data_IF_881132851882
#
_entry.id   IF_881132851882
#
_cell.length_a   1.000
_cell.length_b   1.000
_cell.length_c   1.000
_cell.angle_alpha   90.00
_cell.angle_beta   90.00
_cell.angle_gamma   90.00
#
_symmetry.space_group_name_H-M   'P 1'
#
loop_
_entity.id
_entity.type
_entity.pdbx_description
1 polymer ?
#
# COMPACT_ATOMS: atom_id res chain seq x y z
N UNK A 1 -23.91 8.72 8.59
CA UNK A 1 -23.60 9.92 8.13
C UNK A 1 -22.75 9.32 6.74
N UNK A 2 -22.55 10.24 5.82
CA UNK A 2 -22.18 9.72 4.41
C UNK A 2 -20.97 9.11 4.97
N UNK A 3 -20.65 8.03 4.12
CA UNK A 3 -19.01 7.86 3.81
C UNK A 3 -18.62 8.90 2.39
N UNK A 4 -17.71 9.93 2.95
CA UNK A 4 -16.44 10.30 2.04
C UNK A 4 -15.50 9.94 1.27
N UNK A 5 -15.42 9.86 0.19
CA UNK A 5 -14.08 9.62 -0.46
C UNK A 5 -13.38 11.44 -0.63
N UNK A 6 -12.24 10.87 -0.44
CA UNK A 6 -10.98 12.23 -0.57
C UNK A 6 -9.70 12.01 -0.68
N UNK A 7 -9.18 12.77 -1.44
CA UNK A 7 -7.25 12.86 -1.67
C UNK A 7 -6.97 13.32 -0.74
N UNK A 8 -6.16 12.88 -0.27
CA UNK A 8 -5.44 13.55 0.38
C UNK A 8 -3.90 14.38 0.09
N UNK A 9 -3.95 16.00 0.55
CA UNK A 9 -2.48 16.51 0.19
C UNK A 9 -1.59 16.14 0.84
N UNK A 10 -0.63 16.33 0.52
CA UNK A 10 1.06 16.22 1.08
C UNK A 10 1.04 16.24 3.09
N UNK A 11 0.17 17.70 3.45
CA UNK A 11 0.02 17.02 4.70
C UNK A 11 -0.44 16.04 5.12
N UNK A 12 -1.95 15.70 4.81
CA UNK A 12 -2.79 14.45 5.04
C UNK A 12 -2.15 13.09 4.63
N UNK A 13 -0.99 12.66 3.75
CA UNK A 13 -0.38 11.55 4.22
C UNK A 13 0.11 11.23 5.18
N UNK A 14 0.55 12.46 6.25
CA UNK A 14 0.75 11.97 7.89
C UNK A 14 -0.16 11.18 8.15
N UNK A 15 -1.62 11.68 8.26
CA UNK A 15 -2.83 10.84 8.63
C UNK A 15 -2.59 9.23 8.17
N UNK A 16 -2.90 9.49 7.24
CA UNK A 16 -3.28 8.23 6.45
C UNK A 16 -2.00 6.88 6.70
N UNK A 17 -0.64 7.37 6.78
CA UNK A 17 0.31 6.40 7.79
C UNK A 17 -0.21 6.12 8.67
N UNK A 18 -0.73 6.93 9.65
CA UNK A 18 -0.64 7.38 10.81
C UNK A 18 -2.11 5.79 10.95
N UNK A 19 -3.00 6.04 10.52
CA UNK A 19 -3.96 4.83 10.48
C UNK A 19 -3.28 3.50 10.04
N UNK A 20 -2.88 3.38 8.85
CA UNK A 20 -1.62 2.48 8.24
C UNK A 20 -0.74 1.79 9.26
N UNK A 21 -0.39 2.29 10.16
CA UNK A 21 0.29 2.34 11.46
C UNK A 21 -0.57 1.19 12.55
N UNK A 22 -1.94 2.16 12.85
CA UNK A 22 -2.55 1.13 13.65
C UNK A 22 -3.12 0.42 13.32
N UNK A 23 -3.60 -0.22 12.27
CA UNK A 23 -4.20 -1.76 11.67
C UNK A 23 -3.34 -2.41 11.65
N UNK A 24 -2.09 -2.36 11.52
CA UNK A 24 -0.86 -3.57 11.60
C UNK A 24 -1.08 -4.18 13.01
N UNK A 25 -1.46 -5.22 13.02
CA UNK A 25 -1.19 -6.37 14.27
C UNK A 25 -0.44 -7.58 13.53
N UNK A 26 -0.28 -8.65 14.70
CA UNK A 26 0.15 -9.78 14.45
C UNK A 26 -0.62 -10.76 13.80
N UNK A 27 -1.01 -11.61 12.72
CA UNK A 27 -1.88 -12.03 11.95
C UNK A 27 -3.04 -11.06 11.33
N UNK A 28 -3.16 -9.72 10.78
CA UNK A 28 -3.89 -9.44 10.23
C UNK A 28 -3.29 -9.52 9.05
N UNK A 29 -4.59 -9.63 8.40
CA UNK A 29 -4.38 -10.37 6.64
C UNK A 29 -3.44 -9.51 5.85
N UNK A 30 -3.21 -9.88 4.76
CA UNK A 30 -1.71 -9.03 4.29
C UNK A 30 -2.78 -8.19 3.55
N UNK A 31 -2.55 -6.53 3.58
CA UNK A 31 -2.67 -5.78 2.90
C UNK A 31 -1.98 -4.22 2.24
N UNK A 32 -2.34 -3.77 2.31
CA UNK A 32 -1.54 -2.42 1.45
C UNK A 32 -1.19 -1.63 3.04
N UNK A 33 0.12 -1.68 3.56
CA UNK A 33 1.03 -0.92 4.78
C UNK A 33 1.11 0.17 4.40
N UNK A 34 1.95 1.16 5.52
CA UNK A 34 3.06 2.08 5.25
C UNK A 34 4.10 2.00 4.36
N UNK A 35 5.06 0.58 4.26
CA UNK A 35 6.21 0.43 3.61
C UNK A 35 5.51 0.31 2.25
N UNK A 36 4.28 0.14 1.82
CA UNK A 36 3.79 0.54 0.17
C UNK A 36 4.10 1.82 -0.12
N UNK A 37 3.16 3.12 0.92
CA UNK A 37 3.52 4.37 0.68
C UNK A 37 4.60 4.85 0.89
N UNK A 38 5.77 4.26 1.61
CA UNK A 38 6.86 4.52 1.97
C UNK A 38 7.59 4.13 0.18
N UNK A 39 7.31 3.02 -0.55
CA UNK A 39 7.85 2.40 -1.32
C UNK A 39 7.37 3.69 -2.59
N UNK A 40 6.11 3.94 -2.66
CA UNK A 40 5.57 4.71 -3.81
C UNK A 40 6.25 6.05 -3.43
N UNK A 41 6.24 6.88 -2.33
CA UNK A 41 7.18 8.15 -2.47
C UNK A 41 8.61 7.97 -2.95
N UNK A 42 9.05 6.93 -3.70
CA UNK A 42 9.98 7.17 -4.34
C UNK A 42 10.27 7.93 -5.75
N UNK A 43 8.68 8.07 -5.89
CA UNK A 43 8.23 9.66 -6.87
C UNK A 43 8.14 10.70 -6.28
N UNK A 44 8.03 11.05 -5.48
CA UNK A 44 8.12 12.32 -4.54
C UNK A 44 6.78 12.23 -3.39
N UNK A 45 6.75 13.26 -2.95
CA UNK A 45 5.18 13.24 -2.03
C UNK A 45 4.45 13.58 -2.57
N UNK A 46 4.14 14.74 -3.67
CA UNK A 46 2.96 15.07 -4.77
C UNK A 46 2.13 14.12 -5.08
N UNK A 47 3.09 13.27 -5.73
CA UNK A 47 2.70 11.82 -6.58
C UNK A 47 2.11 10.98 -5.34
N UNK A 48 2.91 10.80 -4.49
CA UNK A 48 2.00 10.08 -3.47
C UNK A 48 0.65 9.91 -3.20
N UNK A 49 0.75 11.74 -2.34
CA UNK A 49 -0.38 12.03 -2.29
C UNK A 49 -1.99 11.83 -3.47
N UNK A 50 -1.10 12.27 -4.51
CA UNK A 50 -2.43 12.34 -5.67
C UNK A 50 -2.42 10.58 -6.06
N UNK A 51 -2.12 9.99 -5.86
CA UNK A 51 -2.51 8.18 -5.97
C UNK A 51 -3.19 7.40 -4.61
N UNK A 52 -2.74 8.65 -3.66
CA UNK A 52 -3.75 7.97 -2.07
C UNK A 52 -5.46 8.23 -2.33
N UNK A 53 -5.85 7.35 -1.73
CA UNK A 53 -7.59 7.75 -1.90
C UNK A 53 -7.97 7.01 0.07
N UNK A 54 -8.50 7.63 0.30
CA UNK A 54 -9.05 7.74 1.79
C UNK A 54 -10.52 7.66 1.52
N UNK A 55 -11.40 6.77 2.51
CA UNK A 55 -12.75 6.81 2.81
C UNK A 55 -12.70 6.90 3.94
N UNK A 56 -13.69 8.07 4.44
CA UNK A 56 -13.89 8.50 5.61
C UNK A 56 -15.14 8.85 6.31
N UNK A 57 -15.57 8.51 7.40
CA UNK A 57 -16.72 8.98 8.07
C UNK A 57 -16.56 9.38 9.57
N UNK A 58 -17.22 11.12 9.77
CA UNK A 58 -16.84 11.43 10.76
C UNK A 58 -15.29 11.61 11.26
N UNK A 59 -14.98 12.12 10.26
CA UNK A 59 -13.20 12.65 9.94
C UNK A 59 -12.41 11.27 10.69
N UNK A 60 -13.07 10.17 10.32
CA UNK A 60 -11.95 9.21 10.75
C UNK A 60 -12.15 7.95 9.80
N UNK A 61 -10.90 7.94 9.47
CA UNK A 61 -10.65 7.10 7.83
C UNK A 61 -11.02 5.65 8.14
N UNK A 62 -11.78 5.43 7.44
CA UNK A 62 -12.08 3.45 7.32
C UNK A 62 -11.53 2.84 6.88
N UNK A 63 -10.86 3.42 5.43
CA UNK A 63 -10.05 2.97 4.25
C UNK A 63 -8.44 3.58 3.74
N UNK A 64 -8.46 2.85 3.20
CA UNK A 64 -6.96 3.91 2.48
C UNK A 64 -6.79 2.98 1.70
N UNK A 65 -6.97 3.57 -0.41
CA UNK A 65 -6.41 2.88 -1.24
C UNK A 65 -5.15 3.55 -1.41
N UNK A 66 -4.20 2.61 -2.42
CA UNK A 66 -3.24 3.20 -3.20
C UNK A 66 -3.49 2.80 -4.63
N UNK A 67 -3.49 3.92 -5.54
CA UNK A 67 -3.14 3.66 -7.30
C UNK A 67 -2.16 3.53 -7.50
N UNK A 68 -1.94 2.18 -7.75
CA UNK A 68 -0.03 1.79 -7.53
C UNK A 68 0.01 1.04 -9.52
N UNK A 69 -0.06 2.82 -10.15
CA UNK A 69 -0.29 2.73 -11.93
C UNK A 69 -1.76 2.57 -11.97
N UNK A 70 -1.88 3.08 -13.05
CA UNK A 70 -3.37 3.60 -13.81
C UNK A 70 -4.50 2.52 -13.67
N UNK A 71 -3.98 1.18 -13.03
CA UNK A 71 -5.31 -0.09 -13.35
C UNK A 71 -5.25 -0.70 -12.37
N UNK A 72 -4.28 -0.23 -10.77
CA UNK A 72 -4.25 -1.47 -9.92
C UNK A 72 -4.58 -0.39 -8.48
N UNK A 73 -5.66 -0.79 -7.78
CA UNK A 73 -6.41 0.41 -6.23
C UNK A 73 -5.59 -1.35 -5.71
N UNK A 74 -4.40 -0.82 -4.68
CA UNK A 74 -4.41 -1.96 -3.66
C UNK A 74 -5.22 -1.21 -2.41
N UNK A 75 -5.96 -1.52 -1.92
CA UNK A 75 -7.07 -1.35 -0.68
C UNK A 75 -6.82 -1.92 0.38
N UNK A 76 -7.15 -1.14 1.87
CA UNK A 76 -7.18 -1.55 3.27
C UNK A 76 -7.92 -1.43 3.79
N UNK A 77 -8.59 -1.90 4.62
CA UNK A 77 -9.91 -1.34 5.30
C UNK A 77 -9.59 -1.52 7.08
N UNK A 78 -9.80 -0.35 8.07
CA UNK A 78 -10.01 -0.21 9.33
C UNK A 78 -10.08 -1.93 9.62
N UNK A 79 -9.81 -2.34 10.69
CA UNK A 79 -10.07 -4.31 10.96
C UNK A 79 -11.24 -4.30 11.10
N UNK A 80 -12.15 -3.30 12.11
CA UNK A 80 -13.29 -2.88 12.34
C UNK A 80 -14.62 -3.35 11.54
N UNK A 81 -14.33 -2.85 10.48
CA UNK A 81 -14.46 -2.35 9.60
C UNK A 81 -14.72 -3.33 7.86
N UNK A 82 -14.03 -4.28 8.48
CA UNK A 82 -13.94 -5.06 7.15
C UNK A 82 -15.17 -5.70 6.87
N UNK A 83 -16.60 -5.86 7.34
CA UNK A 83 -18.06 -6.51 6.78
C UNK A 83 -18.61 -5.11 7.59
N UNK A 84 -18.42 -4.09 7.75
CA UNK A 84 -19.56 -2.82 7.24
C UNK A 84 -19.98 -2.29 6.13
N UNK A 85 -21.28 -2.71 5.65
CA UNK A 85 -22.29 -2.78 4.95
C UNK A 85 -22.18 -1.49 4.13
N UNK A 86 -22.29 -0.67 4.82
CA UNK A 86 -22.43 0.92 4.02
C UNK A 86 -21.12 1.39 3.40
N UNK A 87 -19.90 0.89 4.28
CA UNK A 87 -18.64 1.32 3.72
C UNK A 87 -18.43 -0.11 2.35
N UNK A 88 -18.38 -1.56 3.00
CA UNK A 88 -18.26 -2.20 1.34
C UNK A 88 -19.05 -1.60 0.19
N UNK A 89 -20.11 -1.36 0.41
CA UNK A 89 -21.50 -0.70 -0.83
C UNK A 89 -20.84 0.18 -1.41
N UNK A 90 -20.23 1.46 -0.68
CA UNK A 90 -19.73 2.89 -0.91
C UNK A 90 -18.46 2.48 -2.04
N UNK A 91 -17.15 1.48 -1.53
CA UNK A 91 -15.98 1.01 -2.06
C UNK A 91 -16.46 0.60 -3.02
N UNK A 92 -17.30 -0.15 -3.49
CA UNK A 92 -17.95 -1.07 -4.65
C UNK A 92 -17.88 0.39 -5.77
N UNK A 93 -19.16 1.16 -5.28
CA UNK A 93 -19.95 2.11 -6.20
C UNK A 93 -18.24 2.83 -6.89
N UNK A 94 -17.55 3.12 -5.67
CA UNK A 94 -16.93 4.36 -5.80
C UNK A 94 -15.21 3.76 -7.09
N UNK A 95 -14.84 2.43 -6.77
CA UNK A 95 -14.36 1.45 -7.77
C UNK A 95 -14.91 1.25 -9.01
N UNK A 96 -16.59 0.83 -9.66
CA UNK A 96 -16.66 0.23 -10.36
C UNK A 96 -17.32 1.41 -10.97
N UNK A 97 -17.49 2.05 -10.86
CA UNK A 97 -18.14 3.79 -11.51
C UNK A 97 -17.21 4.52 -12.54
N UNK A 98 -16.66 4.60 -13.75
CA UNK A 98 -15.06 5.03 -13.84
C UNK A 98 -15.19 6.80 -13.42
N UNK A 99 -16.92 7.18 -13.47
CA UNK A 99 -16.97 8.71 -13.50
C UNK A 99 -16.50 9.47 -11.93
N UNK A 100 -16.37 8.20 -11.15
CA UNK A 100 -16.01 8.46 -9.10
C UNK A 100 -14.61 8.56 -9.57
N UNK A 101 -13.62 8.39 -10.54
CA UNK A 101 -12.47 8.39 -10.60
C UNK A 101 -11.52 7.82 -9.48
N UNK A 102 -11.64 7.13 -8.86
CA UNK A 102 -10.80 5.65 -7.90
C UNK A 102 -10.16 4.99 -9.29
N UNK A 103 -10.49 4.38 -10.43
CA UNK A 103 -10.14 4.01 -11.68
C UNK A 103 -10.76 3.92 -12.98
N UNK A 104 -9.85 3.65 -13.85
CA UNK A 104 -10.12 4.09 -15.03
C UNK A 104 -11.01 3.18 -15.79
N UNK A 105 -11.64 3.54 -16.72
CA UNK A 105 -12.33 2.68 -17.96
C UNK A 105 -11.77 1.71 -18.49
N UNK A 106 -12.41 0.19 -18.49
CA UNK A 106 -11.97 -0.70 -18.87
C UNK A 106 -11.11 -2.28 -17.78
N UNK A 107 -10.11 -2.74 -18.33
CA UNK A 107 -9.61 -3.97 -17.36
C UNK A 107 -8.85 -3.02 -16.44
N UNK A 108 -9.10 -3.34 -15.00
CA UNK A 108 -8.24 -2.79 -14.05
C UNK A 108 -8.41 -3.96 -12.65
N UNK A 109 -7.50 -3.63 -11.41
CA UNK A 109 -7.74 -4.50 -10.71
C UNK A 109 -7.62 -3.60 -8.96
N UNK A 110 -8.34 -4.80 -8.17
CA UNK A 110 -8.36 -4.16 -7.20
C UNK A 110 -7.86 -5.68 -6.04
N UNK A 111 -6.70 -5.35 -5.62
CA UNK A 111 -6.04 -5.67 -3.99
C UNK A 111 -7.13 -5.60 -3.12
N UNK A 112 -7.83 -6.16 -2.09
CA UNK A 112 -7.85 -5.44 -0.88
C UNK A 112 -7.90 -7.04 -0.03
N UNK A 113 -8.20 -6.47 1.57
CA UNK A 113 -8.10 -7.89 2.40
C UNK A 113 -8.71 -9.27 1.93
N UNK A 114 -8.15 -10.13 2.29
CA UNK A 114 -8.81 -11.58 2.28
C UNK A 114 -9.79 -11.36 3.20
N UNK A 115 -10.90 -11.66 2.82
CA UNK A 115 -12.39 -12.07 3.54
C UNK A 115 -13.16 -10.46 4.00
N UNK A 116 -12.66 -9.45 3.62
CA UNK A 116 -13.42 -8.24 3.64
C UNK A 116 -14.63 -8.34 2.93
N UNK A 117 -15.85 -7.98 3.65
CA UNK A 117 -16.94 -8.03 2.70
C UNK A 117 -17.46 -7.01 1.08
N UNK A 118 -16.07 -6.54 0.79
CA UNK A 118 -15.76 -6.04 -0.65
C UNK A 118 -15.47 -6.51 -1.68
N UNK A 119 -14.58 -7.76 -1.17
CA UNK A 119 -14.50 -9.00 -2.42
C UNK A 119 -15.46 -9.67 -2.56
N UNK A 120 -16.86 -9.90 -2.18
CA UNK A 120 -17.76 -10.71 -1.77
C UNK A 120 -19.17 -9.99 -2.97
N UNK A 121 -19.17 -8.71 -2.33
CA UNK A 121 -19.70 -7.61 -3.15
C UNK A 121 -19.19 -6.93 -4.52
N UNK A 122 -17.74 -7.06 -4.80
CA UNK A 122 -17.24 -6.97 -6.30
C UNK A 122 -17.24 -8.39 -7.20
N UNK A 123 -17.37 -9.72 -6.37
CA UNK A 123 -17.63 -10.90 -7.13
C UNK A 123 -18.89 -11.22 -7.81
N UNK A 124 -20.02 -10.36 -6.81
CA UNK A 124 -21.33 -10.01 -7.27
C UNK A 124 -21.91 -9.41 -8.79
N UNK A 125 -20.76 -8.06 -8.36
CA UNK A 125 -21.06 -6.96 -9.68
C UNK A 125 -20.30 -7.90 -10.80
N UNK A 126 -19.91 -8.90 -10.53
CA UNK A 126 -19.27 -9.61 -11.97
C UNK A 126 -17.21 -9.67 -11.90
N UNK A 127 -17.01 -9.22 -10.80
CA UNK A 127 -15.51 -9.02 -11.00
C UNK A 127 -15.25 -10.29 -11.04
N UNK A 128 -14.00 -11.18 -11.23
CA UNK A 128 -13.30 -12.28 -11.39
C UNK A 128 -11.87 -11.86 -10.40
N UNK A 129 -11.04 -13.45 -10.20
CA UNK A 129 -9.98 -13.31 -9.55
C UNK A 129 -9.16 -13.32 -11.02
N UNK A 130 -8.12 -12.66 -10.95
CA UNK A 130 -7.25 -12.33 -11.36
C UNK A 130 -5.86 -13.65 -11.06
N UNK A 131 -4.33 -13.33 -11.02
CA UNK A 131 -3.20 -14.04 -10.16
C UNK A 131 -3.26 -13.91 -8.76
N UNK A 132 -3.62 -15.00 -8.39
CA UNK A 132 -3.53 -14.36 -6.92
C UNK A 132 -1.60 -14.07 -6.19
N UNK A 133 -1.26 -13.82 -5.17
CA UNK A 133 -0.31 -13.66 -4.59
C UNK A 133 -0.58 -14.76 -3.17
N UNK A 134 0.59 -15.53 -2.99
CA UNK A 134 0.61 -16.65 -2.19
C UNK A 134 1.37 -15.45 -0.79
N UNK A 135 0.35 -15.26 -0.07
CA UNK A 135 1.48 -14.72 1.36
C UNK A 135 2.24 -15.92 1.82
N UNK A 136 3.55 -15.87 2.37
CA UNK A 136 4.31 -16.75 2.79
C UNK A 136 4.78 -16.08 4.43
N UNK A 137 4.30 -17.24 5.03
CA UNK A 137 4.86 -17.05 6.57
C UNK A 137 5.44 -17.85 7.58
N UNK A 138 6.74 -17.25 8.01
CA UNK A 138 7.75 -18.02 9.20
C UNK A 138 7.48 -17.28 10.69
N UNK A 139 7.33 -18.32 11.71
CA UNK A 139 7.10 -18.05 12.95
C UNK A 139 8.63 -17.92 13.29
N UNK A 140 9.06 -16.45 13.88
CA UNK A 140 10.20 -16.15 14.44
C UNK A 140 10.66 -16.14 15.69
N UNK A 141 9.61 -17.25 16.65
CA UNK A 141 9.94 -17.17 18.28
C UNK A 141 11.15 -18.39 18.09
N UNK A 142 11.31 -19.10 17.20
CA UNK A 142 12.78 -20.03 17.56
C UNK A 142 13.61 -18.99 16.52
N UNK A 143 14.90 -18.59 16.36
CA UNK A 143 15.95 -17.74 16.02
C UNK A 143 16.53 -18.72 14.36
N UNK A 144 16.42 -17.88 13.61
CA UNK A 144 17.14 -18.22 11.72
C UNK A 144 18.32 -18.66 11.93
N UNK A 145 18.36 -19.39 11.10
CA UNK A 145 19.98 -20.23 11.22
C UNK A 145 20.58 -19.41 10.78
N UNK A 146 21.80 -18.76 11.42
CA UNK A 146 23.09 -18.01 10.84
C UNK A 146 23.70 -18.12 9.42
N UNK A 147 23.77 -17.52 8.51
CA UNK A 147 23.96 -17.54 7.37
C UNK A 147 25.26 -17.24 7.21
N UNK A 148 26.27 -16.71 7.56
CA UNK A 148 27.48 -15.88 8.23
C UNK A 148 27.67 -14.71 7.03
N UNK A 149 26.11 -14.38 6.63
CA UNK A 149 26.46 -13.24 5.95
C UNK A 149 26.13 -12.14 6.50
N UNK A 150 27.39 -10.81 6.10
CA UNK A 150 27.34 -9.57 6.90
C UNK A 150 26.15 -8.97 6.34
N UNK A 151 25.34 -7.94 6.79
CA UNK A 151 24.27 -7.36 6.91
C UNK A 151 24.74 -5.87 7.32
N UNK A 152 24.42 -4.86 5.99
CA UNK A 152 24.63 -3.43 6.23
C UNK A 152 23.37 -2.86 6.27
N UNK A 153 23.22 -1.72 7.04
CA UNK A 153 22.04 -0.57 6.75
C UNK A 153 22.91 0.51 6.08
N UNK A 154 22.04 1.05 4.94
CA UNK A 154 22.60 1.80 3.76
C UNK A 154 22.11 2.95 4.31
N UNK A 155 22.84 4.14 4.73
CA UNK A 155 22.52 5.46 4.30
C UNK A 155 23.04 6.19 3.37
N UNK A 156 22.86 7.23 3.49
CA UNK A 156 23.04 8.80 2.13
C UNK A 156 23.81 8.43 1.24
N UNK A 157 25.39 8.14 2.27
CA UNK A 157 26.51 7.66 1.68
C UNK A 157 26.64 6.49 0.54
N UNK A 158 26.10 5.37 0.74
CA UNK A 158 25.58 4.01 0.04
C UNK A 158 24.23 3.92 -0.87
N UNK A 159 23.51 4.95 -1.26
CA UNK A 159 22.39 5.47 -2.19
C UNK A 159 22.75 4.54 -3.39
N UNK A 160 23.69 4.55 -3.87
CA UNK A 160 24.46 4.05 -5.04
C UNK A 160 24.36 2.79 -5.09
N UNK A 161 24.97 2.06 -4.01
CA UNK A 161 25.40 0.16 -3.98
C UNK A 161 23.74 -0.14 -3.78
N UNK A 162 22.43 0.18 -3.29
CA UNK A 162 21.03 0.09 -3.19
C UNK A 162 20.45 -0.07 -4.07
N UNK A 163 20.34 1.01 -4.79
CA UNK A 163 20.27 1.30 -6.46
C UNK A 163 20.93 0.48 -7.39
N UNK A 164 21.56 0.22 -7.27
CA UNK A 164 22.50 -0.83 -8.93
C UNK A 164 22.07 -2.08 -7.95
N UNK A 165 22.16 -2.47 -6.89
CA UNK A 165 21.13 -3.98 -6.63
C UNK A 165 19.41 -4.42 -7.49
N UNK A 166 19.02 -2.70 -6.90
CA UNK A 166 17.52 -3.05 -6.93
C UNK A 166 17.35 -3.69 -8.82
N UNK A 167 18.08 -2.84 -9.49
CA UNK A 167 18.42 -2.66 -11.33
C UNK A 167 19.12 -3.93 -11.23
N UNK A 168 19.85 -4.47 -10.58
CA UNK A 168 20.33 -5.48 -11.30
C UNK A 168 19.55 -7.00 -10.74
N UNK A 169 18.93 -6.98 -10.04
CA UNK A 169 18.15 -8.01 -9.44
C UNK A 169 15.93 -7.96 -9.81
N UNK A 170 15.71 -6.69 -10.63
CA UNK A 170 15.00 -6.39 -11.56
C UNK A 170 14.66 -6.37 -12.67
N UNK A 171 14.47 -7.13 -13.45
CA UNK A 171 14.48 -6.24 -14.94
C UNK A 171 13.41 -5.11 -15.07
N UNK A 172 13.80 -4.42 -15.89
CA UNK A 172 13.04 -3.16 -16.04
C UNK A 172 13.19 -2.10 -14.72
N UNK A 173 13.60 -2.59 -13.87
CA UNK A 173 13.45 -1.43 -12.71
C UNK A 173 14.03 0.05 -13.05
N UNK A 174 13.01 1.00 -12.78
CA UNK A 174 13.57 2.27 -12.84
C UNK A 174 14.26 3.24 -11.57
N UNK A 175 14.56 2.10 -10.93
CA UNK A 175 14.76 3.10 -9.38
C UNK A 175 16.45 3.54 -9.79
N UNK A 176 16.70 4.96 -9.13
CA UNK A 176 17.50 5.40 -9.01
C UNK A 176 18.53 5.76 -7.92
N UNK A 177 19.28 6.43 -7.62
CA UNK A 177 19.52 7.23 -6.50
C UNK A 177 18.44 8.56 -5.52
N UNK A 178 18.12 8.88 -7.10
CA UNK A 178 17.29 10.27 -6.22
C UNK A 178 15.93 9.74 -6.29
N UNK A 179 15.50 8.68 -6.57
CA UNK A 179 14.02 7.99 -6.12
C UNK A 179 14.61 6.83 -4.54
N UNK A 180 15.47 6.78 -4.65
CA UNK A 180 16.23 6.29 -3.19
C UNK A 180 16.08 7.37 -2.39
N UNK A 181 16.71 8.81 -2.88
CA UNK A 181 16.44 9.85 -1.37
C UNK A 181 15.32 10.40 -1.20
N UNK A 182 14.31 9.95 -2.58
CA UNK A 182 12.99 10.59 -2.15
C UNK A 182 12.25 9.82 -1.45
N UNK A 183 12.11 8.56 -1.44
CA UNK A 183 11.47 7.38 -0.57
C UNK A 183 12.41 7.24 0.59
N UNK A 184 13.39 7.59 1.23
CA UNK A 184 14.54 7.86 2.30
C UNK A 184 13.98 9.06 3.22
N UNK A 185 13.01 10.00 2.38
CA UNK A 185 12.89 11.38 2.99
C UNK A 185 11.50 11.38 3.37
N UNK A 186 10.36 10.53 2.63
CA UNK A 186 9.17 9.66 3.08
C UNK A 186 8.91 9.28 4.53
N UNK A 187 7.50 9.45 4.87
CA UNK A 187 6.97 9.63 6.42
C UNK A 187 7.46 8.09 7.01
N UNK A 188 7.22 7.46 6.07
CA UNK A 188 7.32 5.86 6.55
C UNK A 188 8.89 5.84 6.99
N UNK A 189 9.61 6.36 6.09
CA UNK A 189 11.28 5.70 6.33
C UNK A 189 11.75 5.57 7.95
N UNK A 190 10.84 6.71 8.79
CA UNK A 190 11.42 7.07 10.23
C UNK A 190 11.66 5.42 11.10
N UNK A 191 10.26 4.37 10.31
CA UNK A 191 10.34 3.01 11.14
C UNK A 191 11.31 1.86 9.87
N UNK A 192 11.81 2.27 9.18
CA UNK A 192 12.19 1.79 7.43
C UNK A 192 13.69 1.89 7.61
N UNK A 193 14.41 0.65 7.07
CA UNK A 193 15.95 0.73 6.96
C UNK A 193 16.37 -0.30 5.23
N UNK A 194 16.81 0.23 5.06
CA UNK A 194 18.00 -0.28 3.48
C UNK A 194 18.53 -1.50 4.04
N UNK A 195 19.06 -2.26 3.99
CA UNK A 195 20.13 -3.53 3.87
C UNK A 195 20.78 -4.31 2.46
N UNK A 196 21.92 -4.23 3.18
CA UNK A 196 22.27 -4.92 1.47
C UNK A 196 23.18 -5.90 2.47
N UNK A 197 23.54 -6.99 1.63
CA UNK A 197 23.71 -8.58 1.79
C UNK A 197 25.27 -8.22 1.47
#
# INVERSE_FOLDING_TARGET
>A
MEIVLGKPGVDGLSEAVGVLREWQYDGAPMQLHPGDLGWFWRFGAETTAAAVRTWSQDGQILAVGLLDGPKLLRLTIAPGAQRDEELAQQLVDDVTEPERGVLIEGKVYVEAPMGALVQDLLFEDGWGTDEPWTPLRRDLTEPVKDSGVRMEVIGRGRAHVRAAVQRASFDGSMFTVERWHAMASGLPYADARCLIA
#
